data_IF_722761598080
#
_entry.id   IF_722761598080
#
_cell.length_a   1.000
_cell.length_b   1.000
_cell.length_c   1.000
_cell.angle_alpha   90.00
_cell.angle_beta   90.00
_cell.angle_gamma   90.00
#
_symmetry.space_group_name_H-M   'P 1'
#
loop_
_entity.id
_entity.type
_entity.pdbx_description
1 polymer ?
#
# COMPACT_ATOMS: atom_id res chain seq x y z
N UNK A 1 3.93 24.79 9.89
CA UNK A 1 5.55 24.76 10.88
C UNK A 1 6.51 23.18 11.13
N UNK A 2 5.45 22.28 11.03
CA UNK A 2 6.47 21.21 10.95
C UNK A 2 6.86 20.54 10.05
N UNK A 3 6.28 20.98 8.86
CA UNK A 3 6.98 20.46 7.93
C UNK A 3 8.33 21.22 7.76
N UNK A 4 8.08 22.87 7.96
CA UNK A 4 9.41 23.79 7.67
C UNK A 4 10.87 22.68 8.70
N UNK A 5 10.13 22.59 10.20
CA UNK A 5 11.13 21.88 10.97
C UNK A 5 11.68 20.34 10.69
N UNK A 6 10.94 19.71 9.84
CA UNK A 6 11.26 18.46 9.43
C UNK A 6 12.56 18.61 8.37
N UNK A 7 12.19 19.73 7.43
CA UNK A 7 13.02 19.84 6.19
C UNK A 7 14.09 20.44 6.91
N UNK A 8 14.57 21.50 7.62
CA UNK A 8 15.59 21.80 8.37
C UNK A 8 16.32 21.01 9.33
N UNK A 9 15.61 20.09 9.72
CA UNK A 9 16.27 18.26 10.66
C UNK A 9 16.66 17.81 9.64
N UNK A 10 15.98 17.37 8.85
CA UNK A 10 16.67 16.55 7.56
C UNK A 10 18.29 17.00 7.10
N UNK A 11 18.83 18.36 7.39
CA UNK A 11 20.14 18.90 7.20
C UNK A 11 21.00 18.68 8.08
N UNK A 12 20.67 17.92 9.56
CA UNK A 12 21.50 18.06 10.07
C UNK A 12 22.69 16.84 10.40
N UNK A 13 23.54 16.60 10.62
CA UNK A 13 24.17 15.51 11.14
C UNK A 13 23.58 14.25 11.65
N UNK A 14 23.70 13.24 11.41
CA UNK A 14 22.71 11.83 11.53
C UNK A 14 22.45 11.90 13.11
N UNK A 15 23.37 12.01 14.04
CA UNK A 15 23.07 11.69 15.23
C UNK A 15 21.83 12.72 15.72
N UNK A 16 22.52 13.69 15.72
CA UNK A 16 21.50 14.69 16.27
C UNK A 16 20.00 14.70 15.33
N UNK A 17 19.82 14.22 14.05
CA UNK A 17 18.07 13.91 13.28
C UNK A 17 18.04 13.02 14.45
N UNK A 18 18.56 11.66 15.02
CA UNK A 18 17.19 10.91 15.49
C UNK A 18 17.28 11.18 16.65
N UNK A 19 18.05 11.97 17.64
CA UNK A 19 17.74 12.67 18.84
C UNK A 19 16.75 13.66 18.36
N UNK A 20 16.88 14.49 17.55
CA UNK A 20 15.96 15.62 17.52
C UNK A 20 14.31 15.29 16.83
N UNK A 21 14.38 14.09 16.25
CA UNK A 21 13.27 13.32 15.91
C UNK A 21 12.59 12.38 16.66
N UNK A 22 13.18 12.12 17.99
CA UNK A 22 12.48 11.31 18.24
C UNK A 22 11.86 12.25 19.34
N UNK A 23 11.94 13.28 20.11
CA UNK A 23 11.73 14.42 20.70
C UNK A 23 10.16 14.93 19.81
N UNK A 24 10.74 15.55 18.96
CA UNK A 24 9.65 15.62 17.58
C UNK A 24 8.29 14.81 17.73
N UNK A 25 8.55 13.77 17.76
CA UNK A 25 7.54 12.77 17.87
C UNK A 25 6.47 12.37 19.35
N UNK A 26 7.72 12.36 20.36
CA UNK A 26 7.17 12.17 21.24
C UNK A 26 6.04 12.99 22.04
N UNK A 27 5.87 14.15 21.59
CA UNK A 27 5.04 15.13 21.59
C UNK A 27 3.12 14.35 21.34
N UNK A 28 3.51 13.75 19.86
CA UNK A 28 2.83 13.24 19.49
C UNK A 28 2.06 11.71 19.63
N UNK A 29 3.00 11.24 20.36
CA UNK A 29 2.81 9.77 20.72
C UNK A 29 2.27 9.65 22.16
N UNK A 30 2.70 10.97 22.74
CA UNK A 30 2.19 11.13 24.02
C UNK A 30 0.85 11.72 24.30
N UNK A 31 0.48 12.05 23.03
CA UNK A 31 -1.19 12.74 22.74
C UNK A 31 -1.60 11.39 22.10
N UNK A 32 -1.34 10.82 21.40
CA UNK A 32 -2.18 9.31 20.96
C UNK A 32 -2.21 8.24 22.33
N UNK A 33 -1.23 8.66 23.34
CA UNK A 33 -0.93 7.35 24.45
C UNK A 33 -2.58 7.97 25.61
N UNK A 34 -2.74 9.19 25.93
CA UNK A 34 -3.43 10.02 26.31
C UNK A 34 -5.29 9.69 25.52
N UNK A 35 -5.20 9.66 24.60
CA UNK A 35 -6.55 9.52 23.54
C UNK A 35 -6.66 7.79 23.71
N UNK A 36 -5.72 7.07 24.00
CA UNK A 36 -6.17 6.02 24.05
C UNK A 36 -6.60 5.06 25.75
N UNK A 37 -5.98 6.11 26.42
CA UNK A 37 -6.31 6.02 28.20
C UNK A 37 -7.47 6.34 28.32
N UNK A 38 -8.37 7.00 27.50
CA UNK A 38 -9.48 8.01 27.91
C UNK A 38 -10.65 7.11 27.60
N UNK A 39 -11.56 6.56 28.35
CA UNK A 39 -12.97 5.87 28.67
C UNK A 39 -13.66 7.10 27.42
N UNK A 40 -14.47 6.27 26.63
CA UNK A 40 -15.31 7.10 26.02
C UNK A 40 -16.71 7.76 26.51
N UNK A 41 -16.03 9.20 27.36
CA UNK A 41 -16.94 9.92 28.07
C UNK A 41 -17.50 10.96 27.42
N UNK A 42 -18.94 11.28 27.41
CA UNK A 42 -19.84 12.20 27.37
C UNK A 42 -19.55 12.83 25.81
N UNK A 43 -19.79 11.32 25.01
CA UNK A 43 -20.22 11.54 23.13
C UNK A 43 -19.05 12.63 22.73
N UNK A 44 -17.96 12.78 23.49
CA UNK A 44 -16.81 13.30 22.71
C UNK A 44 -15.89 12.35 22.03
N UNK A 45 -15.60 12.14 21.07
CA UNK A 45 -14.92 11.07 20.60
C UNK A 45 -13.35 10.78 20.71
N UNK A 46 -12.60 10.44 21.21
CA UNK A 46 -11.38 10.65 21.09
C UNK A 46 -10.40 10.40 20.15
N UNK A 47 -10.79 11.39 19.44
CA UNK A 47 -10.16 11.53 17.88
C UNK A 47 -8.54 11.99 17.76
N UNK A 48 -7.98 10.81 16.95
CA UNK A 48 -6.49 10.75 17.18
C UNK A 48 -5.70 11.13 15.69
N UNK A 49 -6.81 12.15 14.95
CA UNK A 49 -6.43 12.35 13.57
C UNK A 49 -5.28 13.38 13.39
N UNK A 50 -5.53 14.41 14.61
CA UNK A 50 -4.53 15.63 14.15
C UNK A 50 -3.25 15.00 14.60
N UNK A 51 -2.64 14.17 15.81
CA UNK A 51 -1.67 13.72 16.26
C UNK A 51 -1.34 12.70 14.62
N UNK A 52 -1.74 11.72 14.19
CA UNK A 52 -1.32 10.91 13.50
C UNK A 52 -0.83 11.55 11.87
N UNK A 53 -1.82 13.02 11.93
CA UNK A 53 -1.39 13.78 10.36
C UNK A 53 0.02 14.42 11.06
N UNK A 54 0.33 14.96 12.47
CA UNK A 54 1.42 15.61 12.28
C UNK A 54 2.50 14.58 12.66
N UNK A 55 2.04 13.59 12.97
CA UNK A 55 3.90 12.50 12.56
C UNK A 55 4.32 11.80 11.37
N UNK A 56 2.62 11.91 10.40
CA UNK A 56 2.35 11.50 8.97
C UNK A 56 3.62 12.61 8.34
N UNK A 57 3.59 14.39 8.61
CA UNK A 57 3.95 14.83 8.11
C UNK A 57 5.45 15.08 8.33
N UNK A 58 6.06 14.57 9.79
CA UNK A 58 7.10 14.65 10.15
C UNK A 58 8.09 13.57 8.87
N UNK A 59 7.53 12.72 9.04
CA UNK A 59 8.22 11.26 8.30
C UNK A 59 8.32 11.85 7.01
N UNK A 60 7.16 12.42 6.43
CA UNK A 60 7.06 12.91 4.55
C UNK A 60 8.36 13.79 4.22
N UNK A 61 8.63 14.48 5.45
CA UNK A 61 9.67 15.97 4.85
C UNK A 61 10.59 15.09 5.69
N UNK A 62 11.25 14.30 6.62
CA UNK A 62 12.29 14.03 7.16
C UNK A 62 13.00 13.07 6.01
N UNK A 63 14.25 13.72 5.24
CA UNK A 63 14.32 12.83 4.29
C UNK A 63 16.17 13.16 4.18
N UNK A 64 16.75 12.58 4.97
CA UNK A 64 18.66 12.78 4.67
C UNK A 64 19.00 11.96 4.13
N UNK A 65 20.31 12.68 4.08
CA UNK A 65 21.04 12.33 3.04
C UNK A 65 22.35 10.93 3.97
N UNK A 66 21.60 9.67 3.51
CA UNK A 66 22.48 8.85 4.20
C UNK A 66 23.35 7.96 3.03
N UNK A 67 24.69 7.95 3.88
CA UNK A 67 25.93 6.98 2.92
C UNK A 67 25.63 5.40 2.95
N UNK A 68 26.34 5.02 2.21
CA UNK A 68 26.09 3.76 1.95
C UNK A 68 26.98 2.54 3.09
N UNK A 69 26.24 1.98 4.18
CA UNK A 69 26.05 1.33 5.12
C UNK A 69 25.96 2.05 6.74
N UNK A 70 25.67 3.42 6.58
CA UNK A 70 24.84 4.34 7.49
C UNK A 70 23.41 3.73 7.93
N UNK A 71 23.33 3.34 9.39
CA UNK A 71 22.03 3.50 9.74
C UNK A 71 21.09 4.51 9.40
N UNK A 72 20.21 4.40 8.96
CA UNK A 72 19.33 5.37 9.13
C UNK A 72 18.66 5.89 10.23
N UNK A 73 18.61 7.10 10.67
CA UNK A 73 18.38 7.65 11.51
C UNK A 73 16.77 7.73 12.20
N UNK A 74 15.99 7.65 11.18
CA UNK A 74 14.89 7.83 11.81
C UNK A 74 14.40 5.88 11.59
N UNK A 75 15.42 5.12 11.34
CA UNK A 75 14.94 3.59 11.76
C UNK A 75 14.50 3.23 13.25
N UNK A 76 15.21 3.92 14.26
CA UNK A 76 15.34 3.67 16.02
C UNK A 76 13.61 4.37 16.15
N UNK A 77 13.51 5.37 15.47
CA UNK A 77 12.13 6.66 15.62
C UNK A 77 11.15 5.88 15.27
N UNK A 78 10.93 5.16 14.28
CA UNK A 78 10.09 4.13 13.99
C UNK A 78 9.42 3.28 14.55
N UNK A 79 10.60 2.41 15.17
CA UNK A 79 10.58 1.12 15.95
C UNK A 79 9.68 1.84 17.31
N UNK A 80 10.29 2.71 17.89
CA UNK A 80 9.22 3.51 19.50
C UNK A 80 8.44 3.47 19.20
N UNK A 81 7.81 4.22 18.28
CA UNK A 81 6.65 4.86 17.57
C UNK A 81 5.37 3.58 17.15
N UNK A 82 5.88 2.38 16.77
CA UNK A 82 5.40 1.61 16.08
C UNK A 82 3.87 1.12 17.13
N UNK A 83 4.78 0.98 18.66
CA UNK A 83 3.63 0.30 19.15
C UNK A 83 2.17 1.25 19.79
N UNK A 84 2.44 2.63 19.22
CA UNK A 84 0.77 3.23 19.56
C UNK A 84 0.58 3.23 18.41
N UNK A 85 1.03 3.30 17.88
CA UNK A 85 0.36 3.58 16.12
C UNK A 85 -0.60 2.11 15.78
N UNK A 86 0.37 1.35 16.06
CA UNK A 86 -0.88 -0.28 16.18
C UNK A 86 -1.63 -0.45 17.06
N UNK A 87 -1.77 0.08 18.51
CA UNK A 87 -2.88 -0.04 19.33
C UNK A 87 -3.78 1.14 19.03
N UNK A 88 -3.42 2.26 18.34
CA UNK A 88 -4.33 3.30 17.86
C UNK A 88 -5.36 2.98 16.81
N UNK A 89 -4.39 2.40 15.53
CA UNK A 89 -5.10 1.47 14.24
C UNK A 89 -5.79 0.49 14.80
N UNK A 90 -6.03 -0.32 15.99
CA UNK A 90 -6.63 -1.78 16.41
C UNK A 90 -8.07 -1.07 17.20
N UNK A 91 -7.84 0.05 18.28
CA UNK A 91 -9.05 0.66 18.97
C UNK A 91 -10.13 1.59 17.84
N UNK A 92 -9.24 1.82 16.86
CA UNK A 92 -10.11 2.71 15.88
C UNK A 92 -10.37 1.97 14.50
N UNK A 93 -10.46 0.19 14.35
CA UNK A 93 -10.43 -0.47 13.29
C UNK A 93 -11.81 -0.10 12.87
N UNK A 94 -12.77 -0.10 13.08
CA UNK A 94 -14.34 0.05 12.63
C UNK A 94 -14.31 1.60 11.62
N UNK A 95 -13.26 2.37 12.00
CA UNK A 95 -13.52 3.64 11.90
C UNK A 95 -12.89 4.25 10.28
N UNK A 96 -13.55 4.16 9.49
CA UNK A 96 -12.10 4.46 7.87
C UNK A 96 -11.46 5.33 8.04
N UNK A 97 -12.44 6.50 8.81
CA UNK A 97 -11.36 7.57 8.39
C UNK A 97 -10.18 8.12 9.25
N UNK A 98 -10.34 7.20 10.53
CA UNK A 98 -8.67 7.21 11.17
C UNK A 98 -7.99 6.41 10.74
N UNK A 99 -8.27 4.72 10.28
CA UNK A 99 -7.80 3.62 9.88
C UNK A 99 -7.12 4.60 8.69
N UNK A 100 -7.52 5.83 7.56
CA UNK A 100 -6.84 5.92 6.49
C UNK A 100 -6.24 7.03 7.28
N UNK A 101 -5.97 7.77 7.98
CA UNK A 101 -4.93 8.37 9.16
C UNK A 101 -3.81 7.48 9.51
N UNK A 102 -4.03 6.47 10.15
CA UNK A 102 -3.21 5.92 10.52
C UNK A 102 -2.25 5.26 9.27
N UNK A 103 -2.92 4.42 8.19
CA UNK A 103 -2.19 3.73 6.66
C UNK A 103 -1.29 5.28 6.13
N UNK A 104 -1.92 6.27 6.12
CA UNK A 104 -1.07 7.50 5.52
C UNK A 104 0.23 7.90 6.30
N UNK A 105 -0.13 7.83 7.80
CA UNK A 105 0.96 7.64 8.61
C UNK A 105 2.41 6.79 8.64
N UNK A 106 1.81 5.48 8.60
CA UNK A 106 2.58 4.12 8.15
C UNK A 106 3.78 4.43 6.75
N UNK A 107 2.52 4.60 5.77
CA UNK A 107 2.78 4.75 4.76
C UNK A 107 4.50 5.96 4.44
N UNK A 108 4.35 6.97 5.23
CA UNK A 108 5.43 8.22 5.47
C UNK A 108 6.23 7.47 5.64
N UNK A 109 6.18 6.41 7.40
CA UNK A 109 6.72 5.89 8.14
C UNK A 109 7.94 4.97 7.20
N UNK A 110 7.41 4.17 6.38
CA UNK A 110 7.81 2.88 5.74
C UNK A 110 8.49 4.33 4.55
N UNK A 111 8.32 4.58 3.75
CA UNK A 111 8.84 5.37 3.16
C UNK A 111 9.99 6.46 3.35
N UNK A 112 9.93 6.82 4.24
CA UNK A 112 11.23 7.13 5.35
C UNK A 112 12.26 6.88 5.54
N UNK A 113 11.95 5.79 5.78
CA UNK A 113 13.21 4.60 5.78
C UNK A 113 13.54 3.66 4.71
N UNK A 114 12.76 3.45 4.34
CA UNK A 114 12.71 2.45 3.07
C UNK A 114 12.64 0.69 3.65
N UNK A 115 14.08 0.41 3.20
CA UNK A 115 14.47 -1.26 3.33
C UNK A 115 15.00 -1.15 4.61
N UNK A 116 15.32 -0.48 5.61
CA UNK A 116 15.94 -0.37 7.27
C UNK A 116 14.56 -0.13 7.85
N UNK A 117 13.16 -0.71 7.74
CA UNK A 117 12.13 -0.55 8.09
C UNK A 117 11.60 -2.48 8.46
N UNK A 118 12.92 -2.92 7.96
CA UNK A 118 12.15 -4.58 7.63
C UNK A 118 11.60 -5.27 8.60
N UNK A 119 11.95 -4.76 10.11
CA UNK A 119 11.44 -5.30 11.05
C UNK A 119 9.46 -5.21 11.91
N UNK A 120 9.51 -4.05 11.11
CA UNK A 120 8.00 -3.52 11.08
C UNK A 120 7.25 -4.50 9.78
N UNK A 121 7.83 -5.18 9.26
CA UNK A 121 6.76 -5.64 7.67
C UNK A 121 6.07 -7.14 8.38
N UNK A 122 6.61 -7.85 8.91
CA UNK A 122 5.63 -8.89 9.36
C UNK A 122 4.82 -8.72 10.64
N UNK A 123 5.30 -7.56 11.95
CA UNK A 123 3.98 -7.37 12.86
C UNK A 123 2.85 -6.54 12.04
N UNK A 124 3.43 -5.82 11.25
CA UNK A 124 2.29 -4.80 10.34
C UNK A 124 1.66 -5.05 9.20
N UNK A 125 2.26 -6.53 8.26
CA UNK A 125 1.28 -7.02 7.49
C UNK A 125 0.23 -8.12 8.52
N UNK A 126 0.64 -9.00 9.48
CA UNK A 126 -0.24 -9.68 10.23
C UNK A 126 -1.51 -9.03 10.95
N UNK A 127 -1.14 -7.20 11.47
CA UNK A 127 -1.81 -6.78 11.91
C UNK A 127 -3.02 -5.91 10.65
N UNK A 128 -2.51 -5.55 9.34
CA UNK A 128 -3.29 -5.39 8.06
C UNK A 128 -4.27 -6.31 7.76
N UNK A 129 -3.97 -7.71 7.89
CA UNK A 129 -4.67 -8.95 7.42
C UNK A 129 -5.39 -9.62 8.57
N UNK A 130 -5.76 -8.95 9.62
CA UNK A 130 -6.16 -9.68 10.70
C UNK A 130 -7.53 -8.41 10.58
N UNK A 131 -7.19 -7.14 10.47
CA UNK A 131 -8.56 -6.28 10.53
C UNK A 131 -9.14 -6.31 9.16
N UNK A 132 -8.53 -5.90 8.07
CA UNK A 132 -9.09 -6.20 6.79
C UNK A 132 -9.97 -7.16 6.94
N UNK A 133 -10.02 -8.13 7.32
CA UNK A 133 -10.95 -9.55 7.46
C UNK A 133 -11.96 -8.73 7.96
N UNK A 134 -11.91 -8.32 8.98
CA UNK A 134 -13.29 -7.61 9.57
C UNK A 134 -13.74 -6.58 9.53
N UNK A 135 -12.92 -5.69 8.60
CA UNK A 135 -12.95 -4.19 8.19
C UNK A 135 -12.74 -4.04 6.67
N UNK A 136 -12.77 -3.74 5.56
CA UNK A 136 -12.65 -3.91 4.05
C UNK A 136 -12.36 -2.76 3.74
N UNK A 137 -11.68 -1.78 4.67
CA UNK A 137 -10.95 -0.31 4.48
C UNK A 137 -9.68 -0.54 3.26
N UNK A 138 -10.20 0.37 1.53
CA UNK A 138 -9.18 0.19 0.65
C UNK A 138 -7.60 -0.14 0.87
N UNK A 139 -7.92 1.35 1.71
CA UNK A 139 -6.29 1.81 2.39
C UNK A 139 -4.82 0.70 2.92
N UNK A 140 -5.42 0.00 2.89
CA UNK A 140 -5.13 -1.44 3.20
C UNK A 140 -4.30 -2.36 2.19
N UNK A 141 -4.60 -2.30 1.37
CA UNK A 141 -4.56 -2.37 -0.11
C UNK A 141 -3.35 -1.57 -0.59
N UNK A 142 -3.81 -0.16 -0.13
CA UNK A 142 -3.02 0.60 -0.92
C UNK A 142 -1.66 0.59 0.35
N UNK A 143 -1.57 0.53 1.49
CA UNK A 143 -0.32 0.19 2.34
C UNK A 143 0.47 -0.83 1.95
N UNK A 144 -0.43 -2.00 1.22
CA UNK A 144 0.49 -3.20 0.86
C UNK A 144 0.95 -2.85 -0.24
N UNK A 145 0.81 -1.95 -1.03
CA UNK A 145 1.21 -1.74 -2.51
C UNK A 145 2.87 -0.74 -2.14
N UNK A 146 2.64 0.08 -0.99
CA UNK A 146 3.70 0.78 -0.65
C UNK A 146 4.83 -0.37 0.27
N UNK A 147 4.49 -1.21 0.53
CA UNK A 147 5.14 -2.45 1.00
C UNK A 147 5.89 -3.12 -0.25
N UNK A 148 4.96 -3.46 -0.92
CA UNK A 148 5.93 -4.27 -2.14
C UNK A 148 6.48 -3.49 -2.69
N UNK A 149 6.40 -2.13 -3.01
CA UNK A 149 7.16 -0.95 -3.67
C UNK A 149 9.00 -1.34 -3.20
N UNK A 150 8.74 -0.98 -1.57
CA UNK A 150 9.88 -1.38 -0.93
C UNK A 150 10.52 -2.24 -0.11
N UNK A 151 10.00 -3.15 -0.82
CA UNK A 151 10.46 -4.89 -0.27
C UNK A 151 10.40 -5.91 -1.27
N UNK A 152 9.61 -5.37 -2.60
CA UNK A 152 9.15 -6.91 -3.30
C UNK A 152 10.31 -6.82 -4.41
N UNK A 153 11.72 -6.29 -4.35
CA UNK A 153 13.30 -6.65 -4.73
C UNK A 153 13.75 -7.64 -4.04
N UNK A 154 13.50 -7.99 -2.92
CA UNK A 154 14.02 -8.37 -1.59
C UNK A 154 13.49 -10.09 -1.72
N UNK A 155 14.45 -10.86 -2.21
CA UNK A 155 14.51 -12.45 -2.27
C UNK A 155 13.46 -12.81 -0.73
N UNK A 156 13.97 -12.30 -0.08
CA UNK A 156 13.55 -13.01 1.71
C UNK A 156 12.23 -12.25 1.67
N UNK A 157 11.52 -11.44 1.30
CA UNK A 157 10.33 -10.67 1.49
C UNK A 157 9.59 -11.29 0.18
N UNK A 158 9.38 -11.33 -0.69
CA UNK A 158 8.59 -12.24 -1.72
C UNK A 158 7.84 -13.18 -1.40
N UNK A 159 7.99 -14.29 -0.61
CA UNK A 159 6.89 -15.22 -0.61
C UNK A 159 5.97 -14.50 0.63
N UNK A 160 6.21 -14.07 1.67
CA UNK A 160 5.62 -13.16 2.63
C UNK A 160 4.70 -11.68 2.66
N UNK A 161 5.34 -11.30 1.10
CA UNK A 161 4.43 -10.44 0.21
C UNK A 161 3.36 -11.00 -0.65
N UNK A 162 3.74 -11.92 -0.92
CA UNK A 162 2.83 -12.80 -1.65
C UNK A 162 1.66 -13.80 -1.11
N UNK A 163 2.06 -13.88 -0.16
CA UNK A 163 0.75 -14.59 1.12
C UNK A 163 -0.22 -13.03 1.99
N UNK A 164 0.54 -12.12 1.81
CA UNK A 164 -0.56 -10.85 2.09
C UNK A 164 -1.26 -10.54 1.17
N UNK A 165 -0.97 -10.64 -0.39
CA UNK A 165 -1.78 -10.23 -1.12
C UNK A 165 -2.96 -11.21 -1.08
N UNK A 166 -2.28 -12.97 -1.35
CA UNK A 166 -3.34 -13.70 -1.09
C UNK A 166 -4.68 -13.64 -0.03
N UNK A 167 -3.82 -13.13 1.42
CA UNK A 167 -4.96 -13.23 2.50
C UNK A 167 -6.07 -11.71 2.41
N UNK A 168 -5.62 -10.71 1.68
CA UNK A 168 -6.11 -9.54 1.41
C UNK A 168 -7.35 -9.38 0.00
N UNK A 169 -7.15 -10.49 -0.66
CA UNK A 169 -7.89 -10.57 -2.19
C UNK A 169 -9.12 -11.35 -1.81
N UNK A 170 -8.98 -12.39 -0.66
CA UNK A 170 -10.44 -13.46 -0.14
C UNK A 170 -11.46 -12.13 0.06
N UNK A 171 -11.42 -11.09 1.17
CA UNK A 171 -12.46 -10.42 1.32
C UNK A 171 -12.35 -8.94 0.41
N UNK A 172 -11.61 -9.09 -0.22
CA UNK A 172 -11.77 -8.14 -1.45
C UNK A 172 -12.77 -8.75 -2.61
N UNK A 173 -12.35 -9.87 -2.88
CA UNK A 173 -13.24 -10.48 -3.86
C UNK A 173 -14.72 -10.86 -3.28
N UNK A 174 -14.83 -11.18 -2.57
CA UNK A 174 -16.05 -11.66 -1.56
C UNK A 174 -16.84 -9.93 -1.80
N UNK A 175 -15.75 -8.79 -1.57
CA UNK A 175 -17.01 -7.48 -1.51
C UNK A 175 -17.16 -6.91 -3.12
N UNK A 176 -15.93 -7.50 -3.88
CA UNK A 176 -16.48 -7.26 -5.52
C UNK A 176 -17.88 -7.70 -5.88
N UNK A 177 -17.98 -8.84 -5.02
CA UNK A 177 -18.91 -10.07 -5.54
C UNK A 177 -20.63 -9.44 -5.87
N UNK A 178 -20.33 -8.41 -4.41
CA UNK A 178 -21.77 -8.01 -4.25
C UNK A 178 -22.45 -7.57 -5.36
N UNK A 179 -23.67 -7.64 -5.52
CA UNK A 179 -24.65 -7.06 -6.40
C UNK A 179 -23.92 -5.18 -6.73
N UNK A 180 -23.61 -5.05 -7.69
CA UNK A 180 -23.18 -3.52 -7.89
C UNK A 180 -21.66 -3.32 -7.11
N UNK A 181 -20.91 -4.17 -6.74
CA UNK A 181 -19.99 -4.36 -6.12
C UNK A 181 -18.63 -3.09 -6.68
N UNK A 182 -18.66 -3.51 -8.03
CA UNK A 182 -17.70 -2.52 -8.30
C UNK A 182 -17.92 -1.43 -8.29
N UNK A 183 -19.38 -0.95 -8.61
CA UNK A 183 -19.23 0.56 -8.19
C UNK A 183 -19.47 0.94 -7.15
N UNK A 184 -19.85 0.54 -6.55
CA UNK A 184 -19.92 0.40 -4.52
C UNK A 184 -19.01 1.14 -4.37
N UNK A 185 -17.91 0.13 -4.55
CA UNK A 185 -16.44 -0.27 -4.23
C UNK A 185 -15.36 0.38 -5.09
N UNK A 186 -15.24 1.65 -5.55
CA UNK A 186 -14.48 1.82 -6.45
C UNK A 186 -13.19 2.33 -5.64
N UNK A 187 -13.23 2.51 -4.87
CA UNK A 187 -11.81 2.52 -3.94
C UNK A 187 -11.18 1.60 -3.76
N UNK A 188 -11.93 0.31 -3.33
CA UNK A 188 -11.00 -1.00 -3.17
C UNK A 188 -10.77 -1.30 -4.41
N UNK A 189 -11.23 -0.90 -5.51
CA UNK A 189 -10.64 -1.26 -7.08
C UNK A 189 -9.78 -0.54 -7.34
N UNK A 190 -9.59 0.65 -7.18
CA UNK A 190 -8.46 1.15 -7.46
C UNK A 190 -6.93 1.33 -6.30
N UNK A 191 -7.48 0.75 -5.26
CA UNK A 191 -6.40 0.22 -4.30
C UNK A 191 -5.70 -0.92 -4.56
N UNK A 192 -6.44 -2.09 -5.07
CA UNK A 192 -6.43 -3.25 -5.39
C UNK A 192 -5.51 -3.52 -6.43
N UNK A 193 -5.84 -2.87 -7.53
CA UNK A 193 -4.75 -2.44 -8.92
C UNK A 193 -4.04 -1.76 -8.65
N UNK A 194 -4.00 -0.62 -7.78
CA UNK A 194 -2.23 0.01 -7.31
C UNK A 194 -1.04 -1.20 -6.84
N UNK A 195 -2.22 -1.94 -5.93
CA UNK A 195 -1.46 -3.48 -5.58
C UNK A 195 -0.70 -4.20 -6.27
N UNK A 196 -1.72 -4.76 -7.06
CA UNK A 196 -1.16 -5.89 -8.03
C UNK A 196 -0.04 -4.71 -9.46
N UNK A 197 -0.27 -3.35 -9.60
CA UNK A 197 0.62 -2.73 -10.13
C UNK A 197 2.22 -2.71 -9.65
N UNK A 198 1.67 -2.98 -8.40
CA UNK A 198 3.48 -3.06 -7.68
C UNK A 198 4.06 -4.50 -7.63
N UNK A 199 2.92 -5.41 -7.50
CA UNK A 199 3.62 -6.47 -7.44
C UNK A 199 4.04 -7.02 -9.15
N UNK A 200 3.75 -6.40 -9.83
CA UNK A 200 3.92 -7.44 -11.45
C UNK A 200 5.41 -6.07 -11.75
N UNK A 201 5.75 -4.87 -11.61
CA UNK A 201 6.46 -4.27 -11.39
C UNK A 201 7.80 -4.71 -10.72
N UNK A 202 7.37 -5.06 -9.13
CA UNK A 202 8.34 -5.57 -8.31
C UNK A 202 9.21 -7.12 -8.47
N UNK A 203 8.27 -7.54 -8.52
CA UNK A 203 8.55 -9.45 -8.22
C UNK A 203 7.42 -9.80 -9.67
N UNK A 204 7.47 -9.92 -10.85
CA UNK A 204 6.33 -10.14 -11.79
C UNK A 204 6.67 -11.90 -12.01
N UNK A 205 7.72 -12.03 -11.85
CA UNK A 205 7.19 -13.92 -12.18
C UNK A 205 7.16 -14.47 -10.98
N UNK A 206 7.06 -13.63 -9.35
CA UNK A 206 6.26 -14.48 -8.25
C UNK A 206 4.65 -14.45 -8.34
N UNK A 207 4.31 -13.20 -8.69
CA UNK A 207 2.77 -12.88 -9.35
C UNK A 207 2.26 -13.62 -10.30
N UNK A 208 3.31 -13.80 -11.46
CA UNK A 208 2.01 -14.43 -12.15
C UNK A 208 2.44 -16.12 -12.21
N UNK A 209 3.34 -16.70 -11.41
CA UNK A 209 3.76 -18.38 -10.76
C UNK A 209 2.15 -18.38 -10.05
N UNK A 210 2.10 -17.35 -9.48
CA UNK A 210 0.31 -17.55 -8.53
C UNK A 210 -0.48 -18.04 -8.88
N UNK A 211 -1.47 -18.60 -7.74
CA UNK A 211 -2.98 -18.84 -8.34
C UNK A 211 -3.44 -17.91 -8.22
N UNK A 212 -3.83 -16.46 -7.35
CA UNK A 212 -4.54 -15.53 -7.03
C UNK A 212 -4.34 -14.42 -8.73
N UNK A 213 -3.16 -14.91 -9.45
CA UNK A 213 -3.00 -14.22 -10.69
C UNK A 213 -4.27 -14.15 -11.44
N UNK A 214 -4.82 -15.52 -11.38
CA UNK A 214 -6.27 -15.61 -12.38
C UNK A 214 -7.58 -14.70 -12.13
N UNK A 215 -7.75 -14.93 -10.64
CA UNK A 215 -8.91 -14.15 -10.29
C UNK A 215 -8.62 -12.85 -10.32
N UNK A 216 -7.25 -11.65 -10.00
CA UNK A 216 -6.60 -10.56 -10.19
C UNK A 216 -7.38 -10.35 -11.66
N UNK A 217 -6.89 -10.90 -12.66
CA UNK A 217 -6.76 -10.58 -14.15
C UNK A 217 -8.47 -10.57 -14.52
N UNK A 218 -9.34 -12.10 -14.24
CA UNK A 218 -10.78 -11.73 -14.01
C UNK A 218 -11.45 -10.07 -13.70
N UNK A 219 -11.11 -9.76 -12.22
CA UNK A 219 -11.41 -8.45 -12.26
C UNK A 219 -11.00 -7.39 -12.54
N UNK A 220 -9.97 -7.85 -13.33
CA UNK A 220 -9.04 -6.40 -13.96
C UNK A 220 -9.94 -6.04 -15.47
N UNK A 221 -10.33 -7.16 -16.34
CA UNK A 221 -11.03 -7.18 -17.43
C UNK A 221 -12.66 -6.73 -16.73
N UNK A 222 -12.85 -7.43 -15.63
CA UNK A 222 -14.52 -6.65 -15.42
C UNK A 222 -14.78 -5.27 -14.76
N UNK A 223 -13.34 -4.99 -14.25
CA UNK A 223 -13.53 -3.35 -13.77
C UNK A 223 -13.10 -2.65 -14.95
N UNK A 224 -12.59 -2.74 -16.32
CA UNK A 224 -12.40 -1.89 -17.47
C UNK A 224 -13.78 -1.39 -17.51
N UNK A 225 -15.00 -1.55 -17.44
CA UNK A 225 -16.40 -0.77 -17.23
C UNK A 225 -16.87 -0.19 -16.83
N UNK A 226 -15.85 -0.10 -15.32
CA UNK A 226 -16.28 1.35 -14.46
C UNK A 226 -15.72 2.49 -14.56
N UNK A 227 -16.86 3.29 -14.36
CA UNK A 227 -16.78 4.73 -14.93
C UNK A 227 -16.73 5.57 -13.76
N UNK A 228 -15.01 5.32 -13.39
CA UNK A 228 -14.71 6.47 -11.98
C UNK A 228 -13.36 6.26 -12.43
N UNK A 229 -13.28 7.53 -12.48
CA UNK A 229 -11.57 7.92 -12.78
C UNK A 229 -9.92 7.28 -12.38
N UNK A 230 -10.35 7.22 -11.06
CA UNK A 230 -8.91 6.54 -10.22
C UNK A 230 -9.03 5.14 -10.90
N UNK A 231 -9.86 4.50 -10.24
CA UNK A 231 -10.17 3.37 -10.70
C UNK A 231 -9.63 2.76 -11.88
N UNK A 232 -10.43 3.20 -12.60
CA UNK A 232 -10.39 3.29 -13.82
C UNK A 232 -8.78 3.27 -14.58
N UNK A 233 -7.99 4.21 -13.93
CA UNK A 233 -6.51 4.89 -14.55
C UNK A 233 -5.72 3.37 -13.55
N UNK A 234 -6.16 2.96 -12.57
CA UNK A 234 -5.01 2.35 -11.71
C UNK A 234 -5.62 0.91 -12.63
N UNK A 235 -6.85 0.17 -13.00
CA UNK A 235 -7.20 -0.75 -13.59
C UNK A 235 -6.31 -1.27 -15.15
N UNK A 236 -6.04 0.05 -15.66
CA UNK A 236 -5.17 0.31 -16.86
C UNK A 236 -3.97 0.12 -17.08
N UNK A 237 -3.43 1.24 -15.97
CA UNK A 237 -1.96 0.95 -15.53
C UNK A 237 -1.32 -0.39 -15.50
N UNK A 238 -2.51 -0.93 -14.26
CA UNK A 238 -2.09 -2.71 -13.83
C UNK A 238 -1.63 -3.34 -14.97
N UNK A 239 -3.24 -3.13 -16.30
CA UNK A 239 -3.02 -4.38 -17.70
C UNK A 239 -2.41 -3.79 -18.80
N UNK A 240 -1.57 -2.39 -18.60
CA UNK A 240 -0.69 -2.06 -19.54
C UNK A 240 1.02 -2.99 -19.02
N UNK A 241 0.88 -2.43 -17.90
CA UNK A 241 2.13 -2.92 -16.93
C UNK A 241 2.63 -4.70 -17.19
N UNK A 242 1.17 -5.38 -17.10
CA UNK A 242 1.12 -6.77 -17.29
C UNK A 242 1.68 -7.12 -18.61
N UNK A 243 0.93 -6.37 -19.76
CA UNK A 243 1.22 -7.13 -20.80
C UNK A 243 3.16 -6.72 -21.28
N UNK A 244 3.18 -5.21 -20.74
CA UNK A 244 4.73 -5.04 -20.89
C UNK A 244 5.45 -5.76 -20.13
N UNK A 245 5.37 -6.43 -19.49
CA UNK A 245 6.54 -7.43 -18.53
C UNK A 245 7.30 -8.31 -19.56
N UNK A 246 6.17 -8.44 -20.47
CA UNK A 246 6.55 -9.50 -21.46
C UNK A 246 8.00 -9.10 -22.57
N UNK A 247 7.93 -7.74 -22.65
CA UNK A 247 8.85 -7.46 -23.66
C UNK A 247 9.62 -6.47 -23.09
N UNK A 248 9.43 -5.88 -21.91
CA UNK A 248 10.49 -4.81 -21.04
C UNK A 248 12.24 -6.04 -21.07
N UNK A 249 13.26 -5.41 -20.28
CA UNK A 249 14.21 -5.50 -19.94
C UNK A 249 14.74 -7.01 -20.37
N UNK A 250 14.76 -6.70 -21.93
CA UNK A 250 14.98 -7.79 -22.68
C UNK A 250 16.66 -8.69 -22.35
N UNK A 251 17.42 -7.44 -22.05
CA UNK A 251 18.73 -7.82 -21.28
C UNK A 251 18.92 -8.85 -20.21
N UNK A 252 17.69 -8.97 -19.28
CA UNK A 252 17.80 -9.66 -17.77
C UNK A 252 17.88 -11.07 -17.60
N UNK A 253 18.16 -12.02 -17.17
CA UNK A 253 18.30 -13.21 -17.67
C UNK A 253 17.02 -14.25 -17.06
N UNK A 254 15.91 -13.25 -16.76
CA UNK A 254 14.48 -13.95 -16.49
C UNK A 254 13.31 -13.65 -17.85
N UNK A 255 14.19 -12.73 -18.78
CA UNK A 255 13.11 -12.24 -19.63
C UNK A 255 12.53 -13.28 -20.43
N UNK A 256 13.09 -14.68 -20.88
CA UNK A 256 12.51 -16.03 -21.61
C UNK A 256 11.11 -16.29 -20.28
N UNK A 257 11.50 -16.34 -19.42
CA UNK A 257 10.14 -16.83 -18.62
C UNK A 257 9.20 -15.51 -18.44
N UNK A 258 9.12 -14.50 -18.48
CA UNK A 258 8.78 -13.41 -18.33
C UNK A 258 7.65 -13.52 -19.81
N UNK A 259 8.19 -13.40 -20.39
CA UNK A 259 7.74 -13.57 -22.10
C UNK A 259 7.08 -14.87 -22.26
N UNK A 260 7.41 -16.10 -21.72
CA UNK A 260 6.44 -17.81 -21.52
C UNK A 260 5.14 -17.43 -20.67
N UNK A 261 5.34 -16.52 -19.80
CA UNK A 261 3.96 -16.25 -18.84
C UNK A 261 3.07 -15.98 -18.89
N UNK A 262 3.39 -13.88 -20.01
CA UNK A 262 3.07 -13.44 -20.55
C UNK A 262 1.94 -13.82 -21.58
N UNK A 263 2.59 -14.40 -22.34
CA UNK A 263 2.35 -15.28 -23.51
C UNK A 263 0.79 -16.10 -23.20
N UNK A 264 1.35 -17.55 -22.18
CA UNK A 264 0.15 -17.48 -21.61
C UNK A 264 -0.89 -17.05 -21.31
N UNK A 265 -0.65 -16.12 -20.70
CA UNK A 265 -1.88 -15.00 -20.27
C UNK A 265 -2.81 -14.44 -21.43
N UNK A 266 -1.45 -14.36 -22.50
CA UNK A 266 -2.48 -13.64 -24.24
C UNK A 266 -3.04 -14.94 -24.72
N UNK A 267 -2.58 -16.19 -24.46
CA UNK A 267 -3.39 -16.92 -25.05
C UNK A 267 -4.65 -17.34 -24.84
N UNK A 268 -4.64 -17.46 -23.52
CA UNK A 268 -6.15 -17.32 -22.29
C UNK A 268 -7.12 -16.56 -22.76
N UNK A 269 -6.46 -15.13 -22.18
CA UNK A 269 -7.60 -13.69 -21.91
C UNK A 269 -7.66 -12.89 -22.68
N UNK A 270 -6.16 -12.90 -23.69
CA UNK A 270 -6.57 -11.91 -24.85
C UNK A 270 -7.52 -11.39 -25.85
N UNK A 271 -8.33 -12.53 -26.38
CA UNK A 271 -9.23 -11.81 -26.77
C UNK A 271 -10.69 -11.28 -26.06
N UNK A 272 -10.89 -12.00 -25.03
CA UNK A 272 -11.38 -11.22 -24.25
C UNK A 272 -11.43 -10.08 -23.42
N UNK A 273 -10.07 -9.62 -23.34
CA UNK A 273 -9.72 -8.18 -22.97
C UNK A 273 -9.80 -7.31 -24.14
N UNK A 274 -9.27 -7.61 -25.65
CA UNK A 274 -9.48 -6.51 -26.06
C UNK A 274 -11.06 -6.25 -26.47
N UNK A 275 -11.88 -7.72 -26.77
CA UNK A 275 -13.43 -7.51 -26.65
C UNK A 275 -13.77 -6.07 -25.83
N UNK A 276 -13.68 -6.44 -24.48
CA UNK A 276 -13.65 -5.89 -23.17
C UNK A 276 -13.50 -4.12 -23.67
N UNK A 277 -12.26 -3.79 -24.00
CA UNK A 277 -11.50 -2.97 -24.26
C UNK A 277 -12.30 -1.77 -25.17
N UNK A 278 -12.39 -2.83 -26.26
CA UNK A 278 -13.59 -1.70 -27.22
C UNK A 278 -14.75 -1.45 -27.26
N UNK A 279 -15.35 -2.60 -25.82
CA UNK A 279 -17.09 -2.20 -25.73
C UNK A 279 -16.87 -1.54 -24.36
N UNK A 280 -15.99 -0.94 -24.16
CA UNK A 280 -15.62 -0.28 -22.70
C UNK A 280 -15.03 1.23 -23.46
N UNK A 281 -14.61 1.60 -24.55
CA UNK A 281 -14.17 2.92 -25.38
C UNK A 281 -15.69 3.31 -26.00
N UNK A 282 -16.47 2.23 -26.35
CA UNK A 282 -17.73 2.54 -27.35
C UNK A 282 -18.82 2.85 -26.33
N UNK A 283 -19.13 2.01 -25.18
CA UNK A 283 -20.43 1.81 -24.35
C UNK A 283 -20.25 2.68 -23.16
N UNK A 284 -18.87 2.74 -22.24
CA UNK A 284 -18.88 2.39 -21.02
C UNK A 284 -18.11 3.93 -20.28
N UNK A 285 -17.51 3.90 -20.91
CA UNK A 285 -16.34 5.21 -20.52
C UNK A 285 -16.68 6.34 -21.37
N UNK A 286 -16.41 7.90 -20.57
CA UNK A 286 -16.39 8.92 -21.25
C UNK A 286 -15.05 8.99 -21.89
N UNK A 287 -14.93 10.12 -22.82
CA UNK A 287 -13.19 10.15 -23.48
C UNK A 287 -13.05 10.89 -22.24
N UNK A 288 -11.99 10.64 -21.44
CA UNK A 288 -11.64 11.39 -20.40
C UNK A 288 -10.40 12.30 -21.01
#
# INVERSE_FOLDING_TARGET
>A
VLAGTALVLARLPLEKISECLSELCAVQVLALKKLLSQEPSNGLSSDPTVPLDRLAVIFRHTNPIVENGQVHPCQKVIQEIWPVLSETLNKHSADNRIVERCCRCLRFAVRCVGKGSAALLQPLVTQMVNVYREHQHSCFLYLGSILVDEYGMEEGCRQGLLDMLQALCIPTFQLLEQPNGLQNHPDTVDDLFRLAARFIQRSPITLLRSQVMIPILQWAIAATTLDHRDANCSVMKFLRDLIHTGVANDHEEDFEVRKELINQVMTQLGQQLVNQLLQTCCFCLPPY
#
